data_IF_911052015780
#
_entry.id   IF_911052015780
#
_cell.length_a   1.000
_cell.length_b   1.000
_cell.length_c   1.000
_cell.angle_alpha   90.00
_cell.angle_beta   90.00
_cell.angle_gamma   90.00
#
_symmetry.space_group_name_H-M   'P 1'
#
loop_
_entity.id
_entity.type
_entity.pdbx_description
1 polymer ?
#
# COMPACT_ATOMS: atom_id res chain seq x y z
N UNK A 1 18.57 20.41 20.90
CA UNK A 1 17.52 21.29 20.21
C UNK A 1 17.26 19.68 19.27
N UNK A 2 15.87 19.69 19.34
CA UNK A 2 15.68 18.37 18.54
C UNK A 2 16.04 18.35 17.25
N UNK A 3 16.15 16.89 16.73
CA UNK A 3 16.64 17.30 15.30
C UNK A 3 15.82 17.35 14.51
N UNK A 4 15.59 18.03 13.25
CA UNK A 4 14.83 18.00 12.34
C UNK A 4 14.66 16.90 11.69
N UNK A 5 13.36 16.60 11.52
CA UNK A 5 13.04 15.49 10.32
C UNK A 5 13.02 16.13 8.93
N UNK A 6 13.66 15.67 7.72
CA UNK A 6 13.75 16.51 6.90
C UNK A 6 11.97 15.99 5.80
N UNK A 7 11.12 15.13 6.34
CA UNK A 7 9.90 15.37 5.79
C UNK A 7 9.41 16.43 5.98
N UNK A 8 9.34 17.20 7.27
CA UNK A 8 8.35 18.12 7.90
C UNK A 8 8.42 19.80 7.39
N UNK A 9 10.42 19.36 6.51
CA UNK A 9 10.86 20.54 6.10
C UNK A 9 10.38 20.52 4.93
N UNK A 10 10.35 19.17 4.16
CA UNK A 10 10.07 19.21 2.97
C UNK A 10 8.39 19.14 2.08
N UNK A 11 7.38 19.89 3.29
CA UNK A 11 6.12 20.14 3.20
C UNK A 11 5.49 18.68 3.14
N UNK A 12 5.77 17.20 3.06
CA UNK A 12 5.26 16.47 2.91
C UNK A 12 6.10 15.53 4.42
N UNK A 13 4.85 14.52 4.55
CA UNK A 13 5.08 13.64 5.92
C UNK A 13 4.29 11.96 5.02
N UNK A 14 4.78 10.77 6.23
CA UNK A 14 4.42 9.94 5.69
C UNK A 14 2.57 9.83 6.30
N UNK A 15 1.80 8.72 5.29
CA UNK A 15 0.71 8.88 5.55
C UNK A 15 0.70 7.18 5.57
N UNK A 16 -0.08 7.04 6.61
CA UNK A 16 -0.45 5.48 6.97
C UNK A 16 -2.10 5.77 6.91
N UNK A 17 -2.52 4.23 6.76
CA UNK A 17 -3.92 3.80 6.75
C UNK A 17 -4.44 2.77 7.04
N UNK A 18 -5.27 2.21 7.61
CA UNK A 18 -5.64 0.76 7.78
C UNK A 18 -7.04 0.42 6.51
N UNK A 19 -6.61 -0.48 5.91
CA UNK A 19 -7.84 -0.89 4.67
C UNK A 19 -8.33 -2.53 4.84
N UNK A 20 -8.92 -2.63 5.09
CA UNK A 20 -9.68 -4.08 4.70
C UNK A 20 -9.65 -4.88 3.44
N UNK A 21 -8.76 -5.78 3.00
CA UNK A 21 -9.13 -6.35 2.10
C UNK A 21 -10.17 -7.41 1.70
N UNK A 22 -11.05 -6.60 1.09
CA UNK A 22 -12.38 -7.24 0.74
C UNK A 22 -12.59 -8.10 -0.52
N UNK A 23 -12.02 -8.55 -1.48
CA UNK A 23 -11.55 -9.12 -2.80
C UNK A 23 -12.17 -10.61 -2.62
N UNK A 24 -12.26 -11.69 -2.73
CA UNK A 24 -12.88 -12.93 -2.68
C UNK A 24 -11.35 -13.73 -1.70
N UNK A 25 -10.50 -13.66 -3.00
CA UNK A 25 -9.39 -14.22 -3.08
C UNK A 25 -7.95 -13.52 -2.21
N UNK A 26 -8.53 -12.55 -2.25
CA UNK A 26 -7.14 -11.94 -1.27
C UNK A 26 -6.16 -11.14 -2.26
N UNK A 27 -5.13 -11.20 -1.90
CA UNK A 27 -3.24 -10.78 -2.75
C UNK A 27 -3.01 -11.59 -3.31
N UNK A 28 -4.10 -12.15 -4.06
CA UNK A 28 -3.30 -13.71 -5.20
C UNK A 28 -2.65 -13.08 -6.13
N UNK A 29 -2.01 -13.87 -6.56
CA UNK A 29 -0.56 -13.69 -8.46
C UNK A 29 -1.29 -11.97 -8.77
N UNK A 30 -2.87 -12.34 -9.51
CA UNK A 30 -3.09 -10.97 -10.04
C UNK A 30 -3.55 -9.68 -9.47
N UNK A 31 -3.84 -9.70 -8.43
CA UNK A 31 -4.28 -8.70 -7.32
C UNK A 31 -3.02 -8.26 -7.00
N UNK A 32 -2.16 -9.06 -6.51
CA UNK A 32 -0.68 -8.55 -6.20
C UNK A 32 -0.24 -7.68 -7.97
N UNK A 33 -0.32 -8.27 -8.60
CA UNK A 33 0.47 -7.85 -9.75
C UNK A 33 -0.18 -6.36 -9.88
N UNK A 34 -1.30 -6.12 -9.94
CA UNK A 34 -2.28 -4.96 -9.50
C UNK A 34 -1.88 -3.79 -8.99
N UNK A 35 -1.38 -4.49 -7.71
CA UNK A 35 -1.28 -3.63 -6.54
C UNK A 35 0.16 -2.67 -6.77
N UNK A 36 1.21 -3.70 -7.50
CA UNK A 36 2.30 -3.61 -7.92
C UNK A 36 2.54 -2.42 -9.04
N UNK A 37 1.85 -2.88 -9.89
CA UNK A 37 1.37 -2.02 -11.34
C UNK A 37 0.93 -0.38 -10.54
N UNK A 38 0.54 -0.56 -10.05
CA UNK A 38 -0.66 0.71 -9.31
C UNK A 38 0.87 1.43 -8.41
N UNK A 39 1.37 1.03 -7.57
CA UNK A 39 2.88 1.42 -6.48
C UNK A 39 3.53 2.11 -7.77
N UNK A 40 4.10 1.16 -8.61
CA UNK A 40 5.50 1.51 -9.36
C UNK A 40 5.02 3.07 -10.26
N UNK A 41 4.00 3.14 -10.41
CA UNK A 41 3.26 4.85 -11.09
C UNK A 41 4.11 5.58 -9.94
N UNK A 42 4.25 5.62 -8.95
CA UNK A 42 4.18 6.76 -8.20
C UNK A 42 6.23 6.67 -7.71
N UNK A 43 6.63 7.84 -7.32
CA UNK A 43 8.00 8.07 -6.98
C UNK A 43 7.60 7.93 -5.21
N UNK A 44 6.90 7.92 -4.13
CA UNK A 44 6.96 7.87 -2.61
C UNK A 44 7.33 6.29 -2.83
N UNK A 45 7.89 5.91 -1.66
CA UNK A 45 7.82 5.00 -0.71
C UNK A 45 6.80 4.01 -0.36
N UNK A 46 5.99 2.89 -0.67
CA UNK A 46 4.57 2.47 -0.45
C UNK A 46 5.17 1.59 0.12
N UNK A 47 4.22 1.07 1.23
CA UNK A 47 4.28 -0.39 1.92
C UNK A 47 3.03 -1.44 2.20
N UNK A 48 3.30 -1.96 2.71
CA UNK A 48 1.87 -2.64 3.02
C UNK A 48 2.19 -3.93 3.69
N UNK A 49 1.59 -3.83 5.08
CA UNK A 49 1.70 -4.80 5.59
C UNK A 49 0.48 -5.63 6.81
N UNK A 50 0.83 -6.55 7.32
CA UNK A 50 -0.11 -7.08 8.73
C UNK A 50 0.59 -7.43 9.73
N UNK A 51 0.18 -7.69 11.17
CA UNK A 51 1.31 -8.42 11.90
C UNK A 51 2.58 -7.42 12.42
N UNK A 52 2.75 -6.51 12.20
CA UNK A 52 3.65 -6.10 12.03
C UNK A 52 5.53 -6.26 10.79
N UNK A 53 4.53 -6.24 10.08
CA UNK A 53 5.07 -7.29 8.62
C UNK A 53 4.81 -5.99 7.33
N UNK A 54 5.71 -5.67 7.68
CA UNK A 54 5.84 -4.26 6.68
C UNK A 54 6.79 -5.01 5.14
N UNK A 55 5.91 -4.60 4.06
CA UNK A 55 6.84 -5.08 2.55
C UNK A 55 6.37 -4.00 0.98
N UNK A 56 7.61 -4.00 0.48
CA UNK A 56 7.30 -3.19 -0.48
C UNK A 56 6.25 -3.42 -1.39
N UNK A 57 5.41 -2.30 -1.36
CA UNK A 57 4.17 -2.16 -2.62
C UNK A 57 4.32 -2.33 -3.84
N UNK A 58 6.10 -2.21 -3.87
CA UNK A 58 6.63 -2.31 -5.75
C UNK A 58 7.13 -3.74 -5.87
N UNK A 59 7.17 -5.13 -5.22
CA UNK A 59 7.47 -5.99 -5.39
C UNK A 59 6.26 -6.82 -4.88
N UNK A 60 6.60 -7.32 -6.51
CA UNK A 60 5.34 -8.47 -6.41
C UNK A 60 5.10 -9.71 -5.40
N UNK A 61 7.12 -10.39 -5.34
CA UNK A 61 6.71 -11.60 -4.63
C UNK A 61 6.90 -11.02 -3.11
N UNK A 62 7.11 -9.56 -2.76
CA UNK A 62 6.90 -9.39 -1.38
C UNK A 62 5.48 -9.26 -0.89
N UNK A 63 4.50 -9.03 -1.56
CA UNK A 63 3.29 -8.52 -1.69
C UNK A 63 2.56 -9.98 -1.41
N UNK A 64 2.67 -10.72 -2.28
CA UNK A 64 2.91 -12.55 -2.66
C UNK A 64 2.41 -13.00 -0.91
N UNK A 65 3.79 -12.66 -0.56
CA UNK A 65 4.27 -13.45 0.64
C UNK A 65 3.66 -12.94 2.24
N UNK A 66 2.96 -11.91 1.67
CA UNK A 66 1.83 -11.18 2.72
C UNK A 66 1.02 -12.28 3.14
N UNK A 67 0.70 -12.93 1.77
CA UNK A 67 -0.40 -13.77 2.03
C UNK A 67 -1.97 -13.19 2.64
N UNK A 68 -1.83 -12.09 2.48
CA UNK A 68 -3.22 -11.07 2.92
C UNK A 68 -4.78 -11.61 2.00
N UNK A 69 -5.32 -12.27 3.11
CA UNK A 69 -7.08 -12.99 2.82
C UNK A 69 -7.82 -12.04 2.83
N UNK A 70 -9.23 -12.27 1.92
CA UNK A 70 -10.49 -11.97 2.59
C UNK A 70 -10.75 -11.73 3.94
N UNK A 71 -11.15 -10.19 4.30
CA UNK A 71 -10.84 -9.96 5.91
C UNK A 71 -9.62 -9.67 6.93
N UNK A 72 -8.68 -9.41 5.83
CA UNK A 72 -7.72 -8.76 6.88
C UNK A 72 -7.72 -7.81 6.50
N UNK A 73 -7.11 -7.43 7.33
CA UNK A 73 -6.90 -5.68 7.87
C UNK A 73 -5.79 -5.48 7.51
N UNK A 74 -5.10 -4.42 6.60
CA UNK A 74 -3.94 -4.39 6.53
C UNK A 74 -3.12 -2.75 6.62
N UNK A 75 -2.16 -2.52 6.98
CA UNK A 75 -1.63 -1.37 6.89
C UNK A 75 -1.10 -0.78 5.77
N UNK A 76 -1.37 0.70 5.34
CA UNK A 76 -0.74 1.07 4.09
C UNK A 76 0.10 2.55 4.78
N UNK A 77 0.97 2.43 3.81
CA UNK A 77 2.15 3.72 4.33
C UNK A 77 2.53 4.52 3.10
N UNK A 78 3.00 5.41 2.82
CA UNK A 78 3.33 6.14 1.38
C UNK A 78 4.03 7.43 2.42
N UNK A 79 5.42 7.50 1.31
CA UNK A 79 6.30 8.35 1.55
C UNK A 79 7.29 9.02 1.13
N UNK A 80 6.81 10.20 0.51
CA UNK A 80 7.42 10.86 -0.60
C UNK A 80 6.09 12.21 -1.05
N UNK A 81 7.07 13.16 -2.09
CA UNK A 81 6.41 13.96 -2.83
C UNK A 81 4.83 13.64 -3.34
N UNK A 82 4.36 12.86 -3.63
CA UNK A 82 3.06 12.06 -3.96
C UNK A 82 2.88 11.10 -3.19
N UNK A 83 2.59 11.19 -2.29
CA UNK A 83 2.36 10.37 -1.12
C UNK A 83 0.58 10.27 -1.16
N UNK A 84 0.11 11.41 -1.36
CA UNK A 84 -1.18 11.12 -1.18
C UNK A 84 -1.61 10.99 -2.44
N UNK A 85 -1.64 11.11 -3.43
CA UNK A 85 -2.12 10.44 -4.63
C UNK A 85 -1.81 9.37 -4.72
N UNK A 86 -0.27 8.20 -4.40
CA UNK A 86 -0.05 7.10 -4.29
C UNK A 86 -1.15 6.04 -3.46
N UNK A 87 -1.36 6.91 -1.97
CA UNK A 87 -2.22 5.74 -1.04
C UNK A 87 -3.38 6.03 -1.71
N UNK A 88 -4.37 7.14 -1.94
CA UNK A 88 -5.52 7.43 -2.67
C UNK A 88 -5.86 6.37 -3.80
N UNK A 89 -4.52 5.80 -4.40
CA UNK A 89 -4.47 4.87 -5.75
C UNK A 89 -5.02 3.72 -5.23
N UNK A 90 -4.14 3.49 -4.49
CA UNK A 90 -4.10 2.11 -3.83
C UNK A 90 -5.38 1.91 -2.76
N UNK A 91 -5.29 2.87 -2.51
CA UNK A 91 -7.17 2.80 -1.70
C UNK A 91 -8.18 2.49 -2.20
N UNK A 92 -7.94 3.20 -3.48
CA UNK A 92 -9.04 3.03 -4.84
C UNK A 92 -9.37 1.53 -5.29
N UNK A 93 -8.00 1.00 -5.33
CA UNK A 93 -8.14 -0.32 -5.97
C UNK A 93 -8.24 -1.46 -5.40
N UNK A 94 -8.24 -1.44 -3.85
CA UNK A 94 -8.67 -2.12 -3.03
C UNK A 94 -9.79 -2.37 -2.69
N UNK A 95 -10.32 -1.33 -2.22
CA UNK A 95 -12.05 -0.72 -2.75
C UNK A 95 -12.92 -1.03 -3.85
N UNK A 96 -12.23 -1.36 -4.88
CA UNK A 96 -12.61 -1.86 -6.48
C UNK A 96 -12.40 -3.41 -6.46
N UNK A 97 -11.78 -4.01 -5.39
CA UNK A 97 -11.67 -5.46 -5.02
C UNK A 97 -10.72 -5.77 -6.08
N UNK A 98 -9.76 -4.82 -6.87
CA UNK A 98 -8.72 -5.37 -7.80
C UNK A 98 -9.42 -5.26 -9.07
N UNK A 99 -10.74 -4.81 -9.08
CA UNK A 99 -11.85 -5.17 -10.44
C UNK A 99 -11.83 -6.64 -10.25
N UNK A 100 -12.31 -7.07 -9.49
CA UNK A 100 -12.17 -8.28 -9.60
C UNK A 100 -14.00 -8.53 -8.95
N UNK A 101 -14.90 -9.56 -9.70
CA UNK A 101 -16.30 -9.45 -9.31
C UNK A 101 -16.40 -9.58 -7.78
N UNK A 102 -15.90 -10.42 -7.02
CA UNK A 102 -15.55 -10.98 -5.94
C UNK A 102 -14.67 -10.87 -5.12
#
# INVERSE_FOLDING_TARGET
MLKKNPRIDLAYTMIQKNILIINKLGLHARAAAKLVSTASAFASQLQIGHSSRMVDCKSIMSVMMLAASKGTEVQLSADGKDEQAAIDAIIDLINRRFDEEE
#
